data_IF_795026147065
#
_entry.id   IF_795026147065
#
_cell.length_a   1.000
_cell.length_b   1.000
_cell.length_c   1.000
_cell.angle_alpha   90.00
_cell.angle_beta   90.00
_cell.angle_gamma   90.00
#
_symmetry.space_group_name_H-M   'P 1'
#
loop_
_entity.id
_entity.type
_entity.pdbx_description
1 polymer ?
#
# COMPACT_ATOMS: atom_id res chain seq x y z
N UNK A 1 -5.74 14.26 3.70
CA UNK A 1 -6.18 13.25 4.02
C UNK A 1 -7.37 13.57 4.67
N UNK A 2 -8.60 12.51 4.82
CA UNK A 2 -9.33 12.47 5.96
C UNK A 2 -9.27 12.50 6.94
N UNK A 3 -8.29 11.80 7.99
CA UNK A 3 -7.05 12.47 8.67
C UNK A 3 -7.22 14.14 9.15
N UNK A 4 -7.21 14.72 8.21
CA UNK A 4 -7.07 16.25 8.29
C UNK A 4 -5.50 16.71 8.11
N UNK A 5 -4.80 15.44 8.20
CA UNK A 5 -3.34 15.61 8.02
C UNK A 5 -3.34 15.75 6.52
N UNK A 6 -1.75 16.96 5.97
CA UNK A 6 -1.63 16.66 4.93
C UNK A 6 0.48 15.84 5.09
N UNK A 7 0.37 15.59 3.59
CA UNK A 7 1.94 15.36 2.86
C UNK A 7 2.30 16.29 1.94
N UNK A 8 3.21 16.72 2.20
CA UNK A 8 3.85 17.26 0.84
C UNK A 8 4.14 16.22 -0.10
N UNK A 9 4.74 16.57 -1.45
CA UNK A 9 4.92 16.05 -2.20
C UNK A 9 6.26 15.48 -2.69
N UNK A 10 6.71 17.03 -2.53
CA UNK A 10 8.10 16.85 -2.97
C UNK A 10 9.11 16.90 -1.54
N UNK A 11 8.56 16.97 -0.32
CA UNK A 11 9.43 16.67 0.77
C UNK A 11 8.76 15.72 1.83
N UNK A 12 8.61 15.34 1.67
CA UNK A 12 7.23 14.30 2.49
C UNK A 12 7.99 14.20 3.87
N UNK A 13 7.49 14.65 5.24
CA UNK A 13 7.62 14.36 6.15
C UNK A 13 7.12 13.25 6.95
N UNK A 14 8.43 12.39 7.71
CA UNK A 14 7.60 10.92 8.00
C UNK A 14 6.67 11.20 9.37
N UNK A 15 7.00 12.47 9.88
CA UNK A 15 5.67 12.63 10.69
C UNK A 15 4.35 12.84 10.17
N UNK A 16 4.21 13.09 8.98
CA UNK A 16 2.65 13.04 8.82
C UNK A 16 2.22 12.09 7.93
N UNK A 17 2.93 11.03 8.37
CA UNK A 17 2.69 9.34 7.39
C UNK A 17 2.06 8.92 8.50
N UNK A 18 1.00 8.73 8.38
CA UNK A 18 -0.23 7.93 9.18
C UNK A 18 -0.54 6.28 7.86
N UNK A 19 -0.58 5.19 9.48
CA UNK A 19 -1.43 4.03 8.36
C UNK A 19 -2.55 4.08 8.41
N UNK A 20 -3.58 5.03 9.05
CA UNK A 20 -4.79 4.68 8.68
C UNK A 20 -5.01 5.72 7.59
N UNK A 21 -4.49 6.70 6.93
CA UNK A 21 -4.35 7.58 5.73
C UNK A 21 -3.80 6.18 4.34
N UNK A 22 -2.71 5.61 4.66
CA UNK A 22 -1.92 4.38 3.77
C UNK A 22 -3.31 3.35 3.74
N UNK A 23 -3.83 2.89 4.62
CA UNK A 23 -4.59 1.89 4.22
C UNK A 23 -5.79 2.12 3.71
N UNK A 24 -6.24 3.81 3.90
CA UNK A 24 -7.79 4.05 3.30
C UNK A 24 -7.45 4.32 1.51
N UNK A 25 -6.14 4.90 1.62
CA UNK A 25 -5.95 5.28 -0.16
C UNK A 25 -5.51 3.78 -0.45
N UNK A 26 -4.93 3.30 -0.15
CA UNK A 26 -4.59 1.94 -0.94
C UNK A 26 -5.95 0.78 -1.29
N UNK A 27 -6.47 0.60 -0.22
CA UNK A 27 -7.83 0.20 -0.50
C UNK A 27 -8.79 0.66 -1.64
N UNK A 28 -8.62 1.67 -2.18
CA UNK A 28 -9.47 2.46 -3.15
C UNK A 28 -8.27 2.49 -4.46
N UNK A 29 -7.06 2.42 -4.25
CA UNK A 29 -6.48 2.89 -5.89
C UNK A 29 -6.58 1.54 -6.56
N UNK A 30 -7.10 1.15 -7.59
CA UNK A 30 -6.81 0.23 -8.47
C UNK A 30 -5.82 0.10 -8.80
N UNK A 31 -5.34 -0.85 -9.34
CA UNK A 31 -4.55 -2.27 -9.91
C UNK A 31 -4.90 -1.96 -11.26
N UNK A 32 -4.12 -2.48 -12.50
CA UNK A 32 -4.12 -2.55 -13.90
C UNK A 32 -5.00 -1.24 -14.37
N UNK A 33 -5.06 -0.71 -14.28
CA UNK A 33 -6.02 0.57 -15.11
C UNK A 33 -7.33 0.23 -14.32
N UNK A 34 -7.84 -0.78 -13.60
CA UNK A 34 -9.38 -1.41 -13.70
C UNK A 34 -9.04 -2.44 -14.44
N UNK A 35 -8.18 -2.89 -15.04
CA UNK A 35 -8.91 -3.95 -16.21
C UNK A 35 -9.25 -5.26 -15.53
N UNK A 36 -10.27 -5.32 -14.82
CA UNK A 36 -10.07 -6.54 -14.06
C UNK A 36 -11.43 -7.09 -13.81
N UNK A 37 -11.26 -8.86 -13.77
CA UNK A 37 -12.84 -9.01 -13.76
C UNK A 37 -12.94 -9.10 -12.15
N UNK A 38 -14.49 -8.80 -12.30
CA UNK A 38 -15.01 -8.88 -10.66
C UNK A 38 -16.29 -7.76 -10.26
N UNK A 39 -17.09 -7.16 -9.67
CA UNK A 39 -17.60 -6.53 -9.02
C UNK A 39 -16.85 -5.26 -8.56
N UNK A 40 -16.01 -5.18 -8.19
CA UNK A 40 -14.73 -4.66 -6.98
C UNK A 40 -13.27 -4.28 -7.71
N UNK A 41 -12.31 -3.55 -7.90
CA UNK A 41 -11.61 -3.36 -8.50
C UNK A 41 -10.49 -4.13 -7.14
N UNK A 42 -9.35 -4.63 -8.04
CA UNK A 42 -7.58 -5.57 -7.21
C UNK A 42 -7.08 -4.50 -6.65
N UNK A 43 -7.11 -3.88 -5.65
CA UNK A 43 -6.72 -2.68 -4.77
C UNK A 43 -5.53 -2.52 -4.92
N UNK A 44 -4.45 -1.66 -4.46
CA UNK A 44 -2.81 -2.05 -4.10
C UNK A 44 -3.05 -2.61 -2.65
N UNK A 45 -4.27 -2.44 -1.76
CA UNK A 45 -4.20 -2.91 -0.73
C UNK A 45 -4.21 -4.65 -1.21
N UNK A 46 -4.83 -5.07 -1.54
CA UNK A 46 -5.10 -6.18 -2.08
C UNK A 46 -3.66 -7.20 -2.23
N UNK A 47 -3.33 -6.39 -3.22
CA UNK A 47 -2.14 -6.51 -3.94
C UNK A 47 -0.84 -6.77 -2.65
N UNK A 48 -0.38 -5.58 -2.10
CA UNK A 48 0.13 -5.61 -0.82
C UNK A 48 0.04 -6.97 0.49
N UNK A 49 -1.28 -7.38 0.39
CA UNK A 49 -1.30 -8.22 1.21
C UNK A 49 -1.16 -9.63 1.18
N UNK A 50 -1.03 -9.98 -0.62
CA UNK A 50 -0.74 -10.79 -1.48
C UNK A 50 1.04 -11.26 -1.52
N UNK A 51 1.48 -9.84 -1.72
CA UNK A 51 3.01 -10.11 -1.87
C UNK A 51 3.74 -9.71 -0.51
N UNK A 52 3.12 -10.18 0.47
CA UNK A 52 3.22 -9.97 1.88
C UNK A 52 2.92 -11.35 2.27
N UNK A 53 2.09 -12.16 2.05
CA UNK A 53 1.80 -13.53 1.79
C UNK A 53 2.93 -14.60 1.25
N UNK A 54 3.12 -13.77 0.05
CA UNK A 54 4.48 -14.57 -0.89
C UNK A 54 5.34 -14.65 0.03
N UNK A 55 5.57 -13.41 0.60
CA UNK A 55 7.14 -13.38 0.95
C UNK A 55 7.00 -14.38 2.20
N UNK A 56 6.24 -14.33 2.73
CA UNK A 56 6.19 -15.60 3.74
C UNK A 56 6.42 -16.95 3.85
N UNK A 57 5.36 -17.52 2.15
CA UNK A 57 5.84 -18.78 1.60
C UNK A 57 7.27 -19.18 1.08
N UNK A 58 7.66 -17.56 0.59
CA UNK A 58 8.95 -18.10 -0.53
C UNK A 58 9.94 -18.15 1.14
N UNK A 59 10.36 -17.38 1.92
CA UNK A 59 11.25 -17.55 3.04
C UNK A 59 10.58 -17.33 4.55
N UNK A 60 10.02 -18.49 5.20
CA UNK A 60 9.41 -18.56 6.04
C UNK A 60 9.95 -18.45 7.73
N UNK A 61 11.35 -17.80 7.27
CA UNK A 61 11.99 -17.03 8.50
C UNK A 61 12.23 -15.53 8.30
N UNK A 62 11.58 -15.29 7.43
CA UNK A 62 11.82 -13.19 7.08
C UNK A 62 11.72 -12.79 8.11
N UNK A 63 12.05 -12.04 8.55
CA UNK A 63 12.33 -11.35 9.72
C UNK A 63 11.34 -10.05 9.80
N UNK A 64 10.66 -9.71 10.97
CA UNK A 64 9.58 -8.81 11.01
C UNK A 64 9.76 -7.35 10.25
N UNK A 65 10.80 -7.14 9.87
CA UNK A 65 11.29 -5.86 9.05
C UNK A 65 11.16 -6.05 7.47
N UNK A 66 11.11 -7.57 6.85
CA UNK A 66 11.41 -7.69 6.04
C UNK A 66 10.04 -7.84 5.17
N UNK A 67 9.00 -8.03 6.41
CA UNK A 67 7.55 -8.92 6.07
C UNK A 67 7.21 -7.64 6.21
N UNK A 68 7.59 -6.31 6.86
CA UNK A 68 6.54 -5.28 7.23
C UNK A 68 7.14 -4.35 5.50
N UNK A 69 8.59 -4.37 5.28
CA UNK A 69 8.92 -3.76 4.32
C UNK A 69 7.86 -4.23 3.00
N UNK A 70 7.80 -5.73 2.72
CA UNK A 70 7.21 -6.76 1.79
C UNK A 70 5.47 -5.92 2.06
N UNK A 71 5.28 -5.52 3.05
CA UNK A 71 3.87 -4.97 3.25
C UNK A 71 3.30 -3.80 2.97
N UNK A 72 4.72 -2.83 2.75
CA UNK A 72 4.38 -1.15 2.78
C UNK A 72 5.04 -1.08 1.43
N UNK A 73 5.42 -2.03 0.55
CA UNK A 73 6.53 -1.77 -0.15
C UNK A 73 5.62 -0.36 -1.33
N UNK A 74 4.49 -0.48 -1.46
CA UNK A 74 3.64 0.45 -2.61
C UNK A 74 3.13 1.30 -1.77
N UNK A 75 3.07 1.28 -0.39
CA UNK A 75 2.42 2.62 0.63
C UNK A 75 2.32 3.73 -0.14
N UNK A 76 4.12 4.49 -0.52
CA UNK A 76 3.28 5.44 -1.35
C UNK A 76 2.87 6.02 -2.60
N UNK A 77 1.88 4.55 -3.16
CA UNK A 77 0.57 4.63 -3.82
C UNK A 77 -0.37 5.78 -3.64
N UNK A 78 -0.52 5.47 -1.76
CA UNK A 78 -1.48 6.50 -1.43
C UNK A 78 -1.43 8.11 -1.61
N UNK A 79 -0.80 8.38 -2.05
CA UNK A 79 0.46 10.16 -2.85
C UNK A 79 -0.42 9.79 -4.01
N UNK A 80 0.91 9.34 -4.82
CA UNK A 80 1.35 9.17 -5.59
C UNK A 80 0.43 8.36 -7.36
N UNK A 81 -0.70 7.71 -6.49
CA UNK A 81 -0.84 6.88 -7.63
C UNK A 81 -0.37 5.34 -7.75
N UNK A 82 -1.15 4.29 -8.28
CA UNK A 82 -0.43 3.15 -9.39
C UNK A 82 -0.27 3.46 -10.58
N UNK A 83 1.29 3.18 -11.15
CA UNK A 83 1.71 3.57 -12.27
C UNK A 83 1.66 2.28 -13.48
#
# INVERSE_FOLDING_TARGET
MLSGRRLDLIDPSPLDVELSDIAHGLARVARWNGQTIGDHAFSVAQHSLLVAEIVRLIDPAASAGLQLAALLHDAPEYVIGDM
#
